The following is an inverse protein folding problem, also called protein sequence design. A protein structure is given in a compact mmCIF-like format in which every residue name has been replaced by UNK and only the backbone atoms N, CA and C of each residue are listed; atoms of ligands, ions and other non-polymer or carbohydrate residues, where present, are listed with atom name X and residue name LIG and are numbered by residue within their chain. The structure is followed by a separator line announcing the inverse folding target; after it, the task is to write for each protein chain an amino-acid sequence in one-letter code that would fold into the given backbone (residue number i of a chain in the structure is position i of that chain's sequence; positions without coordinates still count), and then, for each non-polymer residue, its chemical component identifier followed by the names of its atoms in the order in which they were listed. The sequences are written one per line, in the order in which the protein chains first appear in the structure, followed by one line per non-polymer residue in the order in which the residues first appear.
data_IF_994741270802
#
_entry.id   IF_994741270802
#
_cell.length_a   1.000
_cell.length_b   1.000
_cell.length_c   1.000
_cell.angle_alpha   90.00
_cell.angle_beta   90.00
_cell.angle_gamma   90.00
#
_symmetry.space_group_name_H-M   'P 1'
#
loop_
_entity.id
_entity.type
_entity.pdbx_description
1 polymer ?
#
# COMPACT_ATOMS: atom_id res chain seq x y z
N UNK A 1 0.73 -25.13 5.18
CA UNK A 1 0.03 -24.55 6.30
C UNK A 1 -1.01 -24.40 5.21
N UNK A 2 -2.65 -24.45 6.09
CA UNK A 2 -3.38 -24.48 4.58
C UNK A 2 -3.86 -23.26 4.08
N UNK A 3 -4.61 -22.76 3.05
CA UNK A 3 -5.36 -21.53 2.57
C UNK A 3 -6.17 -21.35 3.35
N UNK A 4 -6.80 -21.76 3.87
CA UNK A 4 -7.74 -22.06 5.35
C UNK A 4 -7.54 -21.13 6.27
N UNK A 5 -6.32 -21.22 6.90
CA UNK A 5 -5.45 -20.72 7.78
C UNK A 5 -5.40 -19.10 7.15
N UNK A 6 -4.97 -18.61 6.09
CA UNK A 6 -4.85 -17.73 5.54
C UNK A 6 -5.64 -16.47 5.58
N UNK A 7 -7.11 -17.45 5.12
CA UNK A 7 -8.12 -16.77 5.01
C UNK A 7 -8.80 -16.91 6.62
N UNK A 8 -8.83 -17.42 7.63
CA UNK A 8 -9.00 -17.16 8.86
C UNK A 8 -8.28 -16.28 9.58
N UNK A 9 -7.30 -16.21 9.47
CA UNK A 9 -5.92 -15.26 10.16
C UNK A 9 -5.74 -13.85 9.91
N UNK A 10 -5.98 -14.29 8.31
CA UNK A 10 -5.02 -12.64 7.64
C UNK A 10 -5.74 -12.05 6.47
N UNK A 11 -7.00 -12.39 6.18
CA UNK A 11 -8.08 -12.07 4.98
C UNK A 11 -9.30 -11.88 6.13
N UNK A 12 -9.72 -12.72 6.75
CA UNK A 12 -11.11 -12.97 7.54
C UNK A 12 -10.99 -11.33 8.48
N UNK A 13 -9.88 -11.16 9.68
CA UNK A 13 -9.96 -9.61 10.40
C UNK A 13 -10.09 -8.46 9.23
N UNK A 14 -9.45 -8.42 8.22
CA UNK A 14 -9.52 -6.95 7.47
C UNK A 14 -11.12 -6.57 6.59
N UNK A 15 -11.42 -7.93 6.58
CA UNK A 15 -13.54 -8.18 5.88
C UNK A 15 -13.99 -7.69 7.19
N UNK A 16 -13.96 -7.77 8.32
CA UNK A 16 -14.42 -7.34 9.68
C UNK A 16 -14.05 -5.94 10.17
N UNK A 17 -13.27 -5.42 9.50
CA UNK A 17 -12.31 -4.12 9.91
C UNK A 17 -13.57 -3.03 8.64
N UNK A 18 -13.35 -3.35 7.42
CA UNK A 18 -13.86 -3.06 6.55
C UNK A 18 -15.40 -2.77 6.16
N UNK A 19 -16.08 -4.10 6.77
CA UNK A 19 -17.51 -4.37 7.23
C UNK A 19 -18.12 -2.95 8.31
N UNK A 20 -17.21 -2.81 8.97
CA UNK A 20 -17.20 -2.00 10.02
C UNK A 20 -17.41 -0.42 9.65
N UNK A 21 -16.21 -0.31 8.71
CA UNK A 21 -16.73 0.87 7.96
C UNK A 21 -17.56 1.17 6.85
N UNK A 22 -17.78 0.25 6.39
CA UNK A 22 -19.11 0.23 5.24
C UNK A 22 -20.83 -0.08 6.30
N UNK A 23 -20.72 -0.59 7.28
CA UNK A 23 -21.96 -0.15 8.41
C UNK A 23 -22.26 1.03 8.97
N UNK A 24 -21.31 1.32 9.20
CA UNK A 24 -21.52 3.21 9.58
C UNK A 24 -21.40 4.17 8.92
N UNK A 25 -20.74 4.28 7.19
CA UNK A 25 -21.53 4.80 6.39
C UNK A 25 -22.89 4.51 5.51
N UNK A 26 -23.43 3.55 5.81
CA UNK A 26 -24.51 3.22 6.02
C UNK A 26 -26.01 4.32 6.69
N UNK A 27 -25.09 4.11 7.93
CA UNK A 27 -25.94 4.73 9.39
C UNK A 27 -25.68 6.25 9.50
N UNK A 28 -24.37 6.89 8.94
CA UNK A 28 -23.98 8.19 9.26
C UNK A 28 -23.12 8.78 7.70
N UNK A 29 -23.82 9.93 7.94
CA UNK A 29 -22.73 10.85 7.09
C UNK A 29 -21.11 11.21 7.14
N UNK A 30 -20.65 9.83 6.49
CA UNK A 30 -19.14 10.34 6.72
C UNK A 30 -17.94 10.98 6.28
N UNK A 31 -17.68 12.31 6.58
CA UNK A 31 -16.62 12.84 5.27
C UNK A 31 -15.32 12.17 5.26
N UNK A 32 -15.18 11.41 4.27
CA UNK A 32 -13.55 10.39 4.26
C UNK A 32 -12.98 11.51 4.13
N UNK A 33 -12.40 12.86 3.45
CA UNK A 33 -11.58 13.85 3.38
C UNK A 33 -11.32 13.94 4.68
N UNK A 34 -11.58 14.34 5.63
CA UNK A 34 -11.63 14.58 7.17
C UNK A 34 -10.51 13.00 7.80
N UNK A 35 -10.92 12.18 7.27
CA UNK A 35 -10.32 10.82 8.03
C UNK A 35 -8.64 10.91 7.32
N UNK A 36 -9.26 11.05 5.96
CA UNK A 36 -7.95 11.26 4.95
C UNK A 36 -6.68 12.16 4.98
N UNK A 37 -7.31 12.79 5.67
CA UNK A 37 -6.63 14.13 6.27
C UNK A 37 -5.50 14.10 7.49
N UNK A 38 -6.41 13.42 8.34
CA UNK A 38 -5.97 13.19 9.53
C UNK A 38 -5.15 11.68 9.42
N UNK A 39 -5.78 11.00 8.84
CA UNK A 39 -4.81 9.81 8.17
C UNK A 39 -2.95 9.56 7.63
N UNK A 40 -3.05 11.00 6.63
CA UNK A 40 -2.17 11.17 5.64
C UNK A 40 -1.11 12.50 6.16
N UNK A 41 -1.81 13.00 7.05
CA UNK A 41 -1.09 14.49 7.96
C UNK A 41 -0.58 13.99 8.95
N UNK A 42 -1.13 13.16 10.09
CA UNK A 42 -0.78 12.67 11.08
C UNK A 42 -0.78 11.66 11.80
N UNK A 43 -1.51 10.89 11.21
CA UNK A 43 -1.23 9.20 11.85
C UNK A 43 -0.25 8.56 10.57
N UNK A 44 -0.31 8.85 9.52
CA UNK A 44 0.91 7.86 9.33
C UNK A 44 2.13 8.12 9.09
N UNK A 45 2.61 9.72 9.23
CA UNK A 45 3.84 10.39 9.68
C UNK A 45 4.56 9.48 10.76
N UNK A 46 3.54 9.35 11.53
CA UNK A 46 3.97 8.90 13.27
C UNK A 46 4.42 7.64 13.10
N UNK A 47 3.42 6.71 12.22
CA UNK A 47 3.15 5.35 11.97
C UNK A 47 4.46 4.77 11.46
N UNK A 48 4.96 5.57 10.00
CA UNK A 48 6.41 5.55 9.70
C UNK A 48 7.45 6.04 10.69
N UNK A 49 7.70 7.16 11.35
CA UNK A 49 8.52 7.18 11.94
C UNK A 49 9.10 6.17 12.93
N UNK A 50 7.66 5.89 13.50
CA UNK A 50 7.72 4.59 14.85
C UNK A 50 8.03 3.46 14.28
N UNK A 51 7.70 3.15 12.60
CA UNK A 51 8.22 1.49 12.53
C UNK A 51 10.08 1.01 12.05
N UNK A 52 9.81 2.60 11.49
CA UNK A 52 11.61 2.90 10.66
C UNK A 52 12.49 3.21 12.45
N UNK A 53 11.76 3.41 13.27
CA UNK A 53 12.28 4.07 14.26
C UNK A 53 13.27 2.73 15.59
N UNK A 54 12.33 1.31 15.57
CA UNK A 54 12.45 0.46 15.69
C UNK A 54 13.23 -0.20 15.36
N UNK A 55 13.70 -0.54 14.21
CA UNK A 55 14.55 -1.72 13.58
C UNK A 55 15.78 -1.22 12.54
N UNK A 56 16.82 -1.14 13.00
CA UNK A 56 17.91 -0.47 11.95
C UNK A 56 17.64 -1.67 10.99
N UNK A 57 17.85 -1.07 9.83
CA UNK A 57 17.84 -1.65 8.44
C UNK A 57 18.82 -1.67 7.74
N UNK A 58 19.24 -3.05 7.20
CA UNK A 58 20.42 -3.60 6.58
C UNK A 58 20.68 -2.69 5.50
N UNK A 59 21.68 -2.87 4.28
CA UNK A 59 22.09 -2.32 3.03
C UNK A 59 21.03 -2.81 2.21
N UNK A 60 20.94 -4.25 2.21
CA UNK A 60 20.19 -4.88 1.49
C UNK A 60 18.48 -5.20 1.51
N UNK A 61 18.63 -4.14 3.11
CA UNK A 61 17.08 -4.33 3.17
C UNK A 61 16.48 -2.82 2.19
N UNK A 62 17.10 -2.34 1.25
CA UNK A 62 17.15 -0.70 0.79
C UNK A 62 16.99 -1.23 -0.72
N UNK A 63 17.01 -2.45 -0.97
CA UNK A 63 17.38 -2.70 -2.50
C UNK A 63 15.70 -3.03 -2.68
N UNK A 64 15.15 -3.13 -1.76
CA UNK A 64 13.56 -3.33 -1.88
C UNK A 64 12.84 -1.78 -2.51
N UNK A 65 13.36 -0.35 -2.22
CA UNK A 65 13.20 0.34 -3.13
C UNK A 65 12.87 0.80 -4.23
N UNK A 66 14.77 0.32 -4.98
CA UNK A 66 14.79 0.13 -6.02
C UNK A 66 13.80 -0.95 -6.80
N UNK A 67 13.30 -2.23 -6.37
CA UNK A 67 12.59 -3.33 -6.94
C UNK A 67 11.15 -2.97 -6.65
N UNK A 68 10.75 -2.26 -5.87
CA UNK A 68 9.51 -1.74 -6.06
C UNK A 68 9.27 -0.61 -7.26
N UNK A 69 10.41 0.47 -7.01
CA UNK A 69 9.95 1.56 -8.58
C UNK A 69 10.20 1.27 -9.69
N UNK A 70 11.35 -0.14 -9.96
CA UNK A 70 11.34 -0.84 -10.90
C UNK A 70 9.95 -1.36 -11.37
N UNK A 71 8.84 -2.06 -10.82
CA UNK A 71 7.77 -3.19 -10.47
C UNK A 71 7.12 -1.85 -10.99
N UNK A 72 6.81 -0.78 -10.38
CA UNK A 72 5.90 0.08 -10.57
C UNK A 72 6.45 0.60 -12.31
N UNK A 73 7.34 1.20 -12.46
CA UNK A 73 7.72 1.21 -13.58
C UNK A 73 7.31 0.36 -14.61
N UNK A 74 7.51 -0.59 -14.77
CA UNK A 74 6.96 -1.84 -15.55
C UNK A 74 5.68 -1.57 -15.26
N UNK A 75 5.05 -2.05 -14.91
CA UNK A 75 3.52 -1.96 -14.54
C UNK A 75 2.86 -0.39 -15.29
N UNK A 76 3.78 0.51 -15.14
CA UNK A 76 2.79 1.39 -16.00
C UNK A 76 3.22 1.35 -17.36
N UNK A 77 4.42 1.04 -17.92
CA UNK A 77 4.81 0.79 -18.84
C UNK A 77 3.89 -0.24 -20.03
N UNK A 78 3.24 -1.18 -18.97
CA UNK A 78 2.78 -2.39 -19.75
C UNK A 78 0.95 -2.18 -19.73
N UNK A 79 0.69 -1.33 -18.54
CA UNK A 79 -0.70 -0.67 -18.57
C UNK A 79 -0.75 0.58 -19.56
N UNK A 80 0.22 1.65 -19.98
CA UNK A 80 0.09 2.34 -20.83
C UNK A 80 -0.14 1.56 -22.12
N UNK A 81 0.54 0.74 -22.81
CA UNK A 81 0.21 0.08 -23.96
C UNK A 81 -0.73 -0.44 -24.14
N UNK A 82 -1.37 -1.68 -22.85
CA UNK A 82 -3.06 -1.92 -23.25
C UNK A 82 -3.89 -1.24 -22.99
N UNK A 83 -4.20 0.43 -21.87
CA UNK A 83 -4.87 1.63 -22.23
C UNK A 83 -5.05 1.75 -23.64
N UNK A 84 -4.46 1.72 -24.77
CA UNK A 84 -4.15 2.45 -26.34
C UNK A 84 -5.21 1.49 -26.44
N UNK A 85 -5.51 0.56 -26.33
CA UNK A 85 -7.20 -0.30 -26.82
C UNK A 85 -8.32 -0.45 -25.98
N UNK A 86 -7.91 0.17 -24.96
CA UNK A 86 -9.17 0.51 -24.16
C UNK A 86 -10.49 1.68 -24.18
N UNK A 87 -9.53 2.61 -24.35
CA UNK A 87 -10.08 4.12 -24.30
C UNK A 87 -8.83 4.79 -25.42
N UNK A 88 -10.17 5.85 -26.51
CA UNK A 88 -9.84 7.06 -27.27
C UNK A 88 -9.09 8.39 -25.96
N UNK A 89 -10.07 8.74 -25.14
CA UNK A 89 -9.71 9.34 -24.40
C UNK A 89 -8.51 9.56 -23.64
N UNK A 90 -7.43 9.96 -23.86
CA UNK A 90 -6.36 10.34 -23.07
C UNK A 90 -6.55 10.53 -21.17
N UNK A 91 -7.30 11.06 -21.20
CA UNK A 91 -7.68 11.31 -19.63
C UNK A 91 -7.87 10.18 -18.73
N UNK A 92 -9.10 9.26 -19.33
CA UNK A 92 -9.33 7.87 -19.12
C UNK A 92 -7.90 6.88 -18.95
N UNK A 93 -7.39 6.70 -20.37
CA UNK A 93 -5.58 5.76 -20.74
C UNK A 93 -5.03 6.23 -19.25
N UNK A 94 -5.11 7.75 -18.65
CA UNK A 94 -3.91 7.57 -17.49
C UNK A 94 -4.73 7.33 -16.31
N UNK A 95 -6.14 7.35 -16.02
CA UNK A 95 -6.94 6.84 -15.01
C UNK A 95 -6.35 5.14 -15.06
N UNK A 96 -6.46 4.81 -16.37
CA UNK A 96 -6.52 3.02 -15.71
C UNK A 96 -4.57 2.81 -15.62
N UNK A 97 -3.51 3.58 -16.31
CA UNK A 97 -1.98 3.21 -15.75
C UNK A 97 -2.34 3.34 -14.52
N UNK A 98 -3.08 4.46 -13.89
CA UNK A 98 -3.26 4.74 -12.14
C UNK A 98 -3.23 3.74 -11.41
N UNK A 99 -4.23 2.87 -12.23
CA UNK A 99 -5.38 1.89 -11.43
C UNK A 99 -4.57 0.56 -11.70
N UNK A 100 -3.23 0.28 -12.60
CA UNK A 100 -2.71 -0.93 -12.42
C UNK A 100 -1.91 -0.94 -11.84
N UNK A 101 -0.84 0.43 -11.80
CA UNK A 101 0.95 0.71 -11.33
C UNK A 101 0.61 1.02 -10.02
N UNK A 102 -0.50 1.75 -9.32
CA UNK A 102 0.14 1.99 -7.62
C UNK A 102 -0.93 1.67 -6.62
N UNK A 103 -0.27 0.29 -6.14
CA UNK A 103 -0.68 -0.32 -4.98
C UNK A 103 -1.59 0.88 -3.74
N UNK A 104 -2.45 0.29 -2.89
CA UNK A 104 -2.83 0.89 -2.14
C UNK A 104 -1.97 0.54 -0.81
N UNK A 105 -1.03 0.84 -0.53
CA UNK A 105 -0.02 0.55 0.56
C UNK A 105 -0.79 1.23 1.60
N UNK A 106 -1.11 1.75 1.89
CA UNK A 106 -1.23 3.36 3.01
C UNK A 106 -2.63 2.54 3.40
N UNK A 107 -3.18 2.37 2.75
CA UNK A 107 -4.63 1.84 3.39
C UNK A 107 -5.28 0.80 3.91
N UNK A 108 -4.38 -0.31 3.15
CA UNK A 108 -4.45 -2.02 2.99
C UNK A 108 -3.27 -2.11 3.54
N UNK A 109 -2.14 -1.71 3.14
CA UNK A 109 -1.09 -2.21 3.09
C UNK A 109 -0.47 -2.77 4.28
N UNK A 110 -0.86 -1.92 5.70
CA UNK A 110 -0.41 -1.48 6.78
C UNK A 110 -1.10 -2.77 7.47
N UNK A 111 -2.61 -2.72 7.42
CA UNK A 111 -2.93 -4.31 7.88
C UNK A 111 -2.99 -5.40 7.56
N UNK A 112 -2.45 -5.30 6.33
CA UNK A 112 -2.59 -6.92 5.54
C UNK A 112 -1.11 -7.48 6.16
N UNK A 113 -0.38 -6.23 6.27
CA UNK A 113 1.67 -6.90 6.64
C UNK A 113 1.07 -6.71 8.25
N UNK A 114 0.76 -6.56 9.16
CA UNK A 114 0.04 -6.63 10.31
C UNK A 114 -0.19 -7.97 10.98
N UNK A 115 -1.33 -8.25 9.72
CA UNK A 115 -1.90 -9.81 10.02
C UNK A 115 -1.09 -10.50 9.56
N UNK A 116 -1.01 -10.30 8.52
CA UNK A 116 -0.26 -11.38 7.92
C UNK A 116 1.50 -11.72 8.39
N UNK A 117 2.21 -11.18 9.38
CA UNK A 117 3.42 -11.54 10.26
C UNK A 117 3.31 -11.31 11.81
N UNK A 118 1.78 -11.16 12.32
CA UNK A 118 1.53 -11.57 13.40
C UNK A 118 0.92 -12.68 13.78
N UNK A 119 0.67 -13.63 13.21
CA UNK A 119 0.36 -15.01 13.20
C UNK A 119 1.62 -15.98 12.59
N UNK A 120 1.58 -17.14 12.76
CA UNK A 120 2.36 -18.53 12.61
C UNK A 120 2.37 -18.43 10.62
N UNK A 121 3.90 -18.79 10.31
CA UNK A 121 4.44 -19.16 10.90
C UNK A 121 5.43 -17.57 11.37
N UNK A 122 5.69 -16.94 10.80
CA UNK A 122 6.30 -15.61 11.20
C UNK A 122 6.50 -14.94 12.93
N UNK A 123 4.85 -15.42 13.41
CA UNK A 123 5.02 -15.52 14.91
C UNK A 123 5.50 -17.04 15.66
N UNK A 124 6.40 -16.84 16.15
CA UNK A 124 6.47 -18.18 17.12
C UNK A 124 6.06 -17.94 18.87
N UNK A 125 4.91 -18.88 19.17
CA UNK A 125 5.16 -18.62 20.79
C UNK A 125 5.09 -17.58 21.57
N UNK A 126 4.36 -17.00 20.71
CA UNK A 126 3.99 -15.00 21.51
C UNK A 126 4.73 -14.33 21.21
N UNK A 127 5.86 -14.68 20.61
CA UNK A 127 6.67 -13.55 19.61
C UNK A 127 6.38 -13.03 18.31
N UNK A 128 6.24 -12.05 17.93
CA UNK A 128 5.93 -11.48 15.98
C UNK A 128 7.52 -11.02 15.89
N UNK A 129 8.77 -12.00 16.22
CA UNK A 129 10.09 -11.51 15.48
C UNK A 129 10.26 -10.61 14.65
N UNK A 130 9.44 -10.83 13.36
CA UNK A 130 9.20 -10.22 12.13
C UNK A 130 8.77 -9.22 11.43
N UNK A 131 7.71 -8.81 12.49
CA UNK A 131 6.58 -7.88 12.45
C UNK A 131 7.50 -6.65 12.74
N UNK A 132 7.65 -6.29 13.78
CA UNK A 132 8.48 -4.79 13.32
C UNK A 132 9.61 -4.68 12.41
N UNK A 133 10.01 -5.57 11.69
CA UNK A 133 11.27 -5.56 10.31
C UNK A 133 10.14 -4.96 9.49
N UNK A 134 9.04 -6.06 9.18
CA UNK A 134 7.57 -5.74 8.17
C UNK A 134 7.58 -4.76 7.82
N UNK A 135 7.12 -4.22 9.26
CA UNK A 135 6.01 -3.15 9.21
C UNK A 135 7.40 -1.60 9.47
N UNK A 136 8.42 -1.60 9.27
CA UNK A 136 9.63 -1.12 8.94
C UNK A 136 10.01 -0.87 7.54
N UNK A 137 10.14 -2.52 6.40
CA UNK A 137 10.13 -2.11 5.45
C UNK A 137 9.34 -1.66 4.49
N UNK A 138 7.18 -2.18 5.15
CA UNK A 138 6.20 -1.16 4.31
C UNK A 138 6.65 0.23 4.39
N UNK A 139 6.93 0.76 5.63
CA UNK A 139 6.99 2.12 5.90
C UNK A 139 7.64 2.93 5.22
N UNK A 140 9.04 2.21 4.15
CA UNK A 140 9.60 2.40 3.12
C UNK A 140 8.66 2.95 1.77
N UNK A 141 8.16 1.26 1.42
CA UNK A 141 7.15 1.50 0.63
C UNK A 141 5.89 2.84 0.65
N UNK A 142 5.65 2.52 1.98
CA UNK A 142 4.84 3.80 2.13
C UNK A 142 4.84 4.99 1.60
N UNK A 143 6.34 5.44 2.15
CA UNK A 143 7.14 6.68 1.54
C UNK A 143 7.20 7.27 0.59
N UNK A 144 8.07 6.12 -0.04
CA UNK A 144 8.23 5.78 -1.70
C UNK A 144 6.85 5.83 -2.34
N UNK A 145 5.87 5.46 -2.19
CA UNK A 145 4.60 5.26 -3.15
C UNK A 145 3.67 6.69 -3.10
N UNK A 146 3.85 7.57 -1.47
CA UNK A 146 3.15 8.69 -1.32
C UNK A 146 3.90 9.75 -2.22
N UNK A 147 5.03 9.46 -2.34
CA UNK A 147 6.02 10.12 -3.29
C UNK A 147 5.89 10.47 -4.68
N UNK A 148 5.91 8.86 -4.60
CA UNK A 148 5.23 8.57 -6.44
C UNK A 148 4.20 9.37 -6.72
N UNK A 149 3.16 9.13 -5.39
CA UNK A 149 1.85 9.61 -6.07
C UNK A 149 1.63 11.11 -6.32
N UNK A 150 2.28 11.61 -5.05
CA UNK A 150 1.76 13.09 -5.18
C UNK A 150 2.88 13.87 -6.45
N UNK A 151 4.15 13.10 -7.05
CA UNK A 151 5.04 13.68 -7.71
C UNK A 151 4.43 13.19 -9.12
N UNK A 152 5.06 12.03 -9.50
CA UNK A 152 4.86 11.60 -11.03
C UNK A 152 3.21 11.47 -11.20
N UNK A 153 2.39 10.86 -10.22
CA UNK A 153 1.38 10.54 -10.49
C UNK A 153 0.29 12.04 -10.51
N UNK A 154 0.57 13.03 -9.54
CA UNK A 154 -0.24 14.27 -9.76
C UNK A 154 -0.05 14.68 -11.19
N UNK A 155 1.27 14.85 -11.57
CA UNK A 155 1.51 15.49 -12.93
C UNK A 155 0.53 14.50 -14.52
N UNK A 156 1.19 13.47 -14.59
CA UNK A 156 0.46 12.48 -15.04
C UNK A 156 -1.62 12.48 -15.28
N UNK A 157 -1.86 12.93 -13.52
CA UNK A 157 -3.17 12.28 -14.18
C UNK A 157 -4.03 14.09 -14.12
N UNK A 158 -3.09 15.29 -14.06
CA UNK A 158 -3.25 16.74 -13.69
C UNK A 158 -2.95 17.04 -15.24
N UNK A 159 -2.12 16.42 -16.11
CA UNK A 159 -1.87 16.96 -17.53
C UNK A 159 -0.91 18.83 -17.30
N UNK A 160 -0.70 18.51 -16.41
CA UNK A 160 0.78 19.99 -16.20
C UNK A 160 1.39 19.62 -16.58
N UNK A 161 2.09 20.94 -17.25
CA UNK A 161 3.99 20.64 -17.46
C UNK A 161 4.09 21.05 -16.19
N UNK A 162 4.75 19.82 -15.36
CA UNK A 162 5.40 20.14 -13.98
C UNK A 162 6.78 19.81 -13.93
N UNK A 163 7.29 21.61 -13.80
CA UNK A 163 8.71 21.50 -13.53
C UNK A 163 9.35 21.31 -12.52
N UNK A 164 10.59 20.70 -12.73
CA UNK A 164 11.06 19.96 -12.11
C UNK A 164 11.02 20.72 -10.50
N UNK A 165 11.24 21.66 -10.54
CA UNK A 165 10.68 22.48 -8.65
C UNK A 165 9.83 22.08 -8.27
N UNK A 166 8.75 22.28 -8.96
CA UNK A 166 7.04 21.70 -8.75
C UNK A 166 7.00 20.63 -8.27
N UNK A 167 7.75 20.10 -8.89
CA UNK A 167 7.64 18.51 -8.19
C UNK A 167 8.93 18.36 -7.07
N UNK A 168 9.48 18.71 -6.92
CA UNK A 168 10.57 18.68 -5.32
C UNK A 168 10.00 19.37 -4.47
N UNK A 169 8.25 20.82 -4.86
CA UNK A 169 7.92 21.58 -3.69
C UNK A 169 6.95 20.30 -3.01
N UNK A 170 6.31 19.50 -3.82
CA UNK A 170 5.19 18.64 -3.95
C UNK A 170 5.94 17.57 -2.74
N UNK A 171 7.47 16.73 -3.22
CA UNK A 171 7.58 15.92 -2.26
C UNK A 171 8.20 16.77 -1.40
N UNK A 172 8.63 17.60 -0.95
CA UNK A 172 9.36 18.54 0.39
C UNK A 172 7.96 18.49 1.23
N UNK A 173 6.69 19.29 0.43
CA UNK A 173 5.70 18.85 1.12
C UNK A 173 4.79 17.75 2.06
N UNK A 174 5.35 16.78 1.33
CA UNK A 174 4.81 15.62 1.84
C UNK A 174 5.53 14.99 3.08
N UNK A 175 4.21 15.09 4.37
CA UNK A 175 4.68 14.91 5.94
C UNK A 175 5.56 13.78 5.96
N UNK A 176 4.93 12.28 5.41
CA UNK A 176 5.78 11.09 5.35
C UNK A 176 7.25 10.76 5.04
N UNK A 177 7.44 11.89 4.23
CA UNK A 177 8.51 11.87 4.24
C UNK A 177 9.88 12.44 5.29
N UNK A 178 9.41 13.39 6.42
CA UNK A 178 9.97 13.76 7.11
C UNK A 178 9.75 12.76 8.45
N UNK A 179 8.46 12.05 8.66
CA UNK A 179 8.54 10.80 9.53
C UNK A 179 9.56 10.13 9.35
N UNK A 180 9.89 9.56 7.81
CA UNK A 180 11.09 8.67 8.00
C UNK A 180 12.45 9.05 8.10
N UNK A 181 12.58 10.76 7.61
CA UNK A 181 13.89 11.51 7.96
C UNK A 181 13.97 11.19 9.07
N UNK A 182 13.34 11.95 10.01
CA UNK A 182 13.43 11.91 11.28
C UNK A 182 13.50 10.21 12.20
N UNK A 183 13.23 9.57 11.42
CA UNK A 183 13.25 7.98 12.25
C UNK A 183 14.87 7.90 11.79
N UNK A 184 15.51 7.89 10.87
CA UNK A 184 16.40 7.70 10.59
C UNK A 184 17.65 8.77 11.29
N UNK A 185 17.49 9.62 11.50
CA UNK A 185 18.01 10.76 11.97
C UNK A 185 18.31 10.27 13.40
N UNK A 186 17.01 9.67 14.17
CA UNK A 186 17.06 9.35 15.86
C UNK A 186 17.66 7.96 15.87
N UNK A 187 18.16 7.27 14.50
CA UNK A 187 18.82 5.96 14.84
C UNK A 187 19.68 6.53 14.79
N UNK A 188 20.53 7.22 14.23
CA UNK A 188 22.22 7.88 13.79
C UNK A 188 22.39 8.47 14.69
N UNK A 189 21.61 8.89 15.45
CA UNK A 189 21.82 10.01 16.84
C UNK A 189 22.00 9.49 18.15
N UNK A 190 20.85 7.71 17.79
CA UNK A 190 21.11 7.23 18.62
C UNK A 190 20.01 8.03 20.01
N UNK A 191 19.21 8.34 19.39
CA UNK A 191 17.95 9.35 20.33
C UNK A 191 17.35 8.18 21.22
N UNK A 192 17.76 8.23 22.74
CA UNK A 192 16.55 6.95 23.35
C UNK A 192 14.93 7.45 23.65
N UNK A 193 14.26 6.51 22.85
CA UNK A 193 13.27 7.32 22.69
C UNK A 193 12.31 6.44 24.09
N UNK A 194 12.66 5.08 24.14
CA UNK A 194 12.32 3.73 25.12
C UNK A 194 12.53 4.81 26.73
N UNK A 195 11.66 4.62 27.29
CA UNK A 195 11.72 5.22 28.48
C UNK A 195 11.36 6.79 28.80
N UNK A 196 10.66 7.12 27.62
CA UNK A 196 9.99 8.73 27.28
C UNK A 196 8.67 8.48 27.35
N UNK A 197 8.14 9.95 27.66
CA UNK A 197 6.38 9.77 27.62
C UNK A 197 6.16 9.67 26.14
N UNK A 198 7.02 9.88 25.34
CA UNK A 198 6.75 9.74 23.64
C UNK A 198 6.82 8.14 22.72
N UNK A 199 7.45 7.17 23.80
CA UNK A 199 7.45 6.04 23.26
C UNK A 199 5.95 5.32 23.51
N UNK A 200 5.24 5.10 24.33
CA UNK A 200 3.95 4.93 24.48
C UNK A 200 2.66 5.82 23.62
N UNK A 201 3.10 6.97 23.35
CA UNK A 201 2.36 7.64 22.60
C UNK A 201 2.44 6.99 20.79
N UNK A 202 3.72 7.08 20.62
CA UNK A 202 4.24 6.39 18.91
C UNK A 202 3.98 5.04 18.80
N UNK A 203 3.57 4.10 20.03
CA UNK A 203 3.34 2.85 19.80
C UNK A 203 2.03 2.96 19.61
N UNK A 204 1.10 3.41 20.18
CA UNK A 204 -0.45 3.67 19.94
C UNK A 204 -1.05 4.05 18.37
N UNK A 205 0.08 4.91 18.01
CA UNK A 205 -0.03 5.32 16.22
C UNK A 205 -0.56 3.88 15.54
N UNK A 206 0.28 2.71 15.58
CA UNK A 206 0.31 1.86 15.27
C UNK A 206 -0.73 1.11 15.08
N UNK A 207 -1.63 0.91 16.28
CA UNK A 207 -2.98 0.62 16.38
C UNK A 207 -4.13 1.40 15.46
N UNK A 208 -3.68 2.78 15.83
CA UNK A 208 -4.67 3.84 15.91
C UNK A 208 -4.60 3.66 13.74
N UNK A 209 -3.53 3.54 13.11
CA UNK A 209 -3.43 3.14 11.95
C UNK A 209 -3.84 2.17 11.26
N UNK A 210 -3.39 0.91 11.69
CA UNK A 210 -4.35 0.13 11.53
C UNK A 210 -6.22 -0.26 11.09
N UNK A 211 -6.70 0.19 11.93
CA UNK A 211 -8.38 0.37 12.51
C UNK A 211 -8.44 1.68 11.41
N UNK A 212 -7.84 2.74 11.49
CA UNK A 212 -7.86 4.16 11.01
C UNK A 212 -8.28 3.82 9.66
N UNK A 213 -7.46 3.42 8.50
CA UNK A 213 -6.87 2.75 7.07
C UNK A 213 -8.26 2.05 7.08
N UNK A 214 -8.17 0.79 7.84
CA UNK A 214 -8.92 -0.09 7.05
C UNK A 214 -10.55 0.02 7.12
N UNK A 215 -11.20 0.86 8.79
CA UNK A 215 -12.27 1.56 8.88
C UNK A 215 -12.69 2.31 7.49
N UNK A 216 -11.82 3.44 7.56
CA UNK A 216 -12.02 4.04 5.74
C UNK A 216 -12.14 3.45 5.21
N UNK A 217 -11.68 2.48 4.13
CA UNK A 217 -11.69 1.89 3.26
C UNK A 217 -12.95 1.22 2.92
N UNK A 218 -13.47 0.31 4.43
CA UNK A 218 -14.61 0.33 3.87
C UNK A 218 -15.57 1.27 3.82
N UNK A 219 -15.35 2.58 4.32
CA UNK A 219 -16.37 3.53 4.36
C UNK A 219 -16.37 4.03 2.85
N UNK A 220 -15.47 3.94 1.71
CA UNK A 220 -14.84 4.31 0.30
C UNK A 220 -15.76 3.10 -0.19
N UNK A 221 -15.72 1.78 0.35
CA UNK A 221 -16.10 0.78 -0.67
C UNK A 221 -17.68 0.74 -0.65
N UNK A 222 -18.54 1.30 0.76
CA UNK A 222 -19.65 1.39 0.64
C UNK A 222 -20.17 2.74 -0.72
N UNK A 223 -19.25 3.72 -0.85
CA UNK A 223 -19.74 4.97 -1.37
C UNK A 223 -19.25 4.72 -2.68
N UNK A 224 -18.35 3.75 -3.02
CA UNK A 224 -18.21 3.62 -4.52
C UNK A 224 -19.55 3.06 -5.49
N UNK A 225 -20.35 2.49 -4.60
CA UNK A 225 -21.92 2.24 -5.43
C UNK A 225 -21.73 0.84 -6.49
N UNK A 226 -20.94 0.57 -6.88
CA UNK A 226 -21.07 -0.37 -8.47
C UNK A 226 -19.73 -1.11 -8.43
N UNK A 227 -19.58 -2.14 -8.07
CA UNK A 227 -19.32 -3.61 -8.64
C UNK A 227 -19.44 -3.39 -10.47
N UNK A 228 -18.52 -3.60 -10.98
CA UNK A 228 -18.51 -3.04 -12.42
C UNK A 228 -17.39 -4.12 -13.24
N UNK A 229 -18.15 -4.75 -14.33
CA UNK A 229 -17.57 -5.67 -15.04
C UNK A 229 -17.28 -5.41 -16.63
N UNK A 230 -16.45 -4.22 -16.70
CA UNK A 230 -16.14 -3.86 -17.53
C UNK A 230 -15.06 -3.74 -18.52
N UNK A 231 -14.31 -4.06 -19.38
CA UNK A 231 -12.93 -4.05 -19.62
C UNK A 231 -12.06 -3.44 -19.38
N UNK A 232 -12.44 -2.14 -19.61
CA UNK A 232 -11.59 -0.85 -18.67
C UNK A 232 -11.10 -1.19 -17.21
N UNK A 233 -12.14 -1.68 -16.92
CA UNK A 233 -12.11 -2.19 -15.49
C UNK A 233 -11.11 -3.63 -15.20
N UNK A 234 -11.88 -4.36 -15.76
CA UNK A 234 -11.30 -5.71 -15.59
C UNK A 234 -9.84 -6.16 -15.92
N UNK A 235 -9.53 -5.18 -16.60
CA UNK A 235 -8.04 -5.55 -17.57
C UNK A 235 -6.66 -4.95 -16.57
N UNK A 236 -6.96 -3.95 -16.01
CA UNK A 236 -5.91 -3.40 -14.99
C UNK A 236 -6.54 -3.85 -13.98
N UNK A 237 -7.47 -4.33 -12.87
CA UNK A 237 -7.56 -5.34 -12.12
C UNK A 237 -6.67 -6.58 -12.43
N UNK A 238 -6.57 -7.04 -13.37
CA UNK A 238 -5.75 -8.60 -13.59
C UNK A 238 -4.43 -8.00 -13.63
N UNK A 239 -4.03 -6.63 -14.81
CA UNK A 239 -2.55 -6.80 -14.38
C UNK A 239 -2.47 -6.65 -12.91
N UNK A 240 -3.13 -5.92 -11.91
CA UNK A 240 -2.46 -5.35 -10.85
C UNK A 240 -2.54 -6.36 -9.79
N UNK A 241 -3.23 -7.67 -9.87
CA UNK A 241 -3.48 -8.28 -8.97
C UNK A 241 -2.80 -9.90 -9.45
N UNK A 242 -2.85 -9.98 -10.73
CA UNK A 242 -2.63 -11.12 -11.23
C UNK A 242 -0.94 -11.04 -11.74
N UNK A 243 -0.55 -10.21 -13.16
CA UNK A 243 0.62 -9.75 -13.49
C UNK A 243 1.25 -9.18 -12.71
N UNK A 244 1.09 -7.91 -11.62
CA UNK A 244 1.85 -7.70 -10.83
C UNK A 244 2.78 -8.83 -10.13
N UNK A 245 2.06 -9.47 -9.10
CA UNK A 245 2.79 -10.45 -8.15
C UNK A 245 3.53 -11.08 -9.59
N UNK A 246 3.39 -11.58 -10.46
CA UNK A 246 4.58 -12.28 -11.52
C UNK A 246 5.52 -11.64 -11.96
N UNK A 247 5.58 -10.45 -11.98
CA UNK A 247 6.58 -9.59 -12.48
C UNK A 247 7.16 -9.34 -11.39
N UNK A 248 6.82 -9.21 -9.99
CA UNK A 248 7.88 -9.13 -8.94
C UNK A 248 8.64 -10.40 -8.52
N UNK A 249 7.73 -11.73 -8.78
CA UNK A 249 8.36 -12.71 -8.56
C UNK A 249 9.98 -13.03 -9.25
N UNK A 250 9.67 -12.34 -10.40
CA UNK A 250 10.45 -12.09 -11.61
C UNK A 250 12.20 -11.14 -11.26
N UNK A 251 11.41 -9.87 -11.04
CA UNK A 251 12.15 -9.00 -10.05
C UNK A 251 13.13 -9.46 -9.36
N UNK A 252 12.58 -10.41 -8.06
CA UNK A 252 14.09 -11.25 -7.29
C UNK A 252 14.96 -11.72 -7.67
N UNK A 253 15.03 -12.24 -9.15
CA UNK A 253 16.37 -13.19 -9.99
C UNK A 253 17.50 -11.59 -10.28
N UNK A 254 16.28 -10.80 -10.35
CA UNK A 254 17.31 -9.07 -10.62
C UNK A 254 17.83 -8.98 -9.27
N UNK A 255 17.63 -8.65 -8.02
CA UNK A 255 17.87 -8.26 -6.46
C UNK A 255 17.72 -9.65 -5.69
N UNK A 256 19.18 -10.73 -5.96
CA UNK A 256 19.27 -12.10 -5.63
C UNK A 256 20.08 -11.66 -4.03
N UNK A 257 20.93 -10.64 -3.92
CA UNK A 257 21.06 -9.92 -2.00
C UNK A 257 19.96 -9.15 -1.36
N UNK A 258 18.70 -9.14 -2.19
CA UNK A 258 17.56 -8.45 -0.85
C UNK A 258 17.29 -9.70 0.16
N UNK A 259 17.39 -9.12 0.92
CA UNK A 259 16.76 -9.64 2.17
C UNK A 259 15.52 -10.71 2.05
N UNK A 260 15.12 -11.64 2.35
CA UNK A 260 13.84 -12.39 2.77
C UNK A 260 12.78 -11.72 2.65
N UNK A 261 12.71 -11.30 3.93
CA UNK A 261 11.42 -10.48 4.30
C UNK A 261 11.14 -9.21 3.20
N UNK A 262 12.68 -8.54 3.11
CA UNK A 262 12.04 -7.63 1.66
C UNK A 262 11.46 -8.01 0.53
N UNK A 263 11.53 -9.41 0.25
CA UNK A 263 11.14 -10.06 -0.82
C UNK A 263 9.54 -10.35 -0.55
N UNK A 264 9.38 -10.75 0.29
CA UNK A 264 8.18 -10.94 0.73
C UNK A 264 7.12 -10.02 0.69
N UNK A 265 7.92 -8.71 1.63
CA UNK A 265 7.06 -7.26 1.44
C UNK A 265 6.85 -6.72 0.20
N UNK A 266 7.92 -7.03 -0.55
CA UNK A 266 7.44 -6.79 -1.82
C UNK A 266 6.50 -7.34 -2.87
N UNK A 267 6.41 -8.91 -2.81
CA UNK A 267 5.48 -9.96 -3.08
C UNK A 267 3.79 -9.13 -2.78
N UNK A 268 3.96 -9.24 -1.49
CA UNK A 268 2.33 -8.12 -1.10
C UNK A 268 2.22 -7.46 -1.66
N UNK A 269 3.16 -6.18 -1.54
CA UNK A 269 2.92 -4.95 -2.34
C UNK A 269 3.00 -4.79 -3.63
N UNK A 270 2.94 -5.99 -4.34
CA UNK A 270 2.77 -6.39 -5.56
C UNK A 270 1.16 -6.60 -5.73
N UNK A 271 1.00 -7.45 -4.74
CA UNK A 271 -0.74 -7.92 -4.93
C UNK A 271 -1.82 -7.31 -4.18
N UNK A 272 -1.03 -5.57 -3.37
CA UNK A 272 -2.41 -4.87 -2.75
C UNK A 272 -3.15 -4.30 -4.20
N UNK A 273 -4.22 -4.50 -3.91
CA UNK A 273 -5.12 -3.56 -4.90
C UNK A 273 -4.74 -1.89 -5.43
N UNK A 274 -5.30 -1.32 -6.08
CA UNK A 274 -5.11 -0.36 -6.42
C UNK A 274 -5.26 1.10 -5.17
N UNK A 275 -4.34 2.26 -5.68
CA UNK A 275 -4.51 3.36 -4.66
C UNK A 275 -5.87 4.04 -4.89
N UNK A 276 -6.24 3.96 -2.91
CA UNK A 276 -7.51 5.42 -3.16
C UNK A 276 -7.48 6.57 -3.38
N UNK A 277 -5.85 6.70 -3.36
CA UNK A 277 -5.53 7.84 -3.18
C UNK A 277 -5.80 8.67 -4.85
N UNK A 278 -5.70 7.81 -5.97
CA UNK A 278 -6.03 8.07 -7.27
C UNK A 278 -7.41 8.84 -7.56
N UNK A 279 -8.87 8.39 -6.84
CA UNK A 279 -10.04 8.83 -6.53
C UNK A 279 -9.68 10.09 -6.53
N UNK A 280 -8.81 10.80 -5.47
CA UNK A 280 -8.43 12.39 -5.23
C UNK A 280 -7.60 12.90 -6.37
N UNK A 281 -7.16 12.59 -6.59
CA UNK A 281 -5.93 13.07 -7.52
C UNK A 281 -6.89 13.24 -9.16
N UNK A 282 -7.62 12.36 -9.62
CA UNK A 282 -8.40 12.53 -10.78
C UNK A 282 -9.17 14.16 -10.84
N UNK A 283 -8.50 14.50 -11.64
CA UNK A 283 -9.41 15.97 -12.45
C UNK A 283 -11.27 15.92 -12.52
N UNK A 284 -11.11 15.20 -13.70
CA UNK A 284 -12.78 15.13 -13.88
C UNK A 284 -13.53 13.96 -13.35
N UNK A 285 -15.27 14.23 -13.52
CA UNK A 285 -16.22 13.30 -13.23
C UNK A 285 -15.78 12.09 -13.62
N UNK A 286 -15.54 11.62 -14.81
CA UNK A 286 -15.54 10.51 -15.67
C UNK A 286 -13.79 9.70 -14.80
N UNK A 287 -12.82 10.72 -14.92
CA UNK A 287 -11.48 9.89 -13.63
C UNK A 287 -11.94 9.32 -12.21
N UNK A 288 -12.63 9.87 -11.44
CA UNK A 288 -13.24 9.81 -10.15
C UNK A 288 -14.43 8.79 -10.10
N UNK A 289 -15.07 8.57 -11.08
CA UNK A 289 -15.98 7.26 -11.48
C UNK A 289 -15.02 6.24 -11.70
N UNK A 290 -14.26 6.14 -13.01
CA UNK A 290 -13.94 4.68 -13.38
C UNK A 290 -12.72 4.42 -12.32
N UNK A 291 -11.77 5.09 -11.35
CA UNK A 291 -11.56 4.90 -9.89
C UNK A 291 -11.97 4.54 -8.72
N UNK A 292 -13.21 5.16 -8.50
CA UNK A 292 -14.20 4.12 -7.55
C UNK A 292 -14.71 2.91 -8.40
N UNK A 293 -15.00 2.15 -9.66
CA UNK A 293 -15.59 1.17 -9.90
C UNK A 293 -14.48 0.20 -9.82
N UNK A 294 -13.28 0.58 -10.04
CA UNK A 294 -11.70 -0.21 -10.59
C UNK A 294 -11.33 -0.48 -8.71
N UNK A 295 -11.20 0.59 -7.79
CA UNK A 295 -11.06 0.38 -6.87
C UNK A 295 -12.08 -0.91 -5.94
N UNK A 296 -12.95 -0.73 -6.48
CA UNK A 296 -14.49 -1.58 -5.92
C UNK A 296 -14.26 -3.33 -6.52
N UNK A 297 -13.81 -3.55 -7.59
CA UNK A 297 -13.38 -4.66 -8.62
C UNK A 297 -12.26 -5.09 -7.79
N UNK A 298 -11.04 -3.81 -7.72
CA UNK A 298 -10.09 -4.89 -7.45
C UNK A 298 -10.05 -5.54 -6.01
N UNK A 299 -10.63 -4.26 -4.93
CA UNK A 299 -10.76 -5.11 -3.68
C UNK A 299 -11.58 -6.34 -3.55
N UNK A 300 -12.84 -6.33 -4.37
CA UNK A 300 -13.65 -7.93 -4.45
C UNK A 300 -12.68 -8.66 -4.54
N UNK A 301 -11.84 -8.52 -5.83
CA UNK A 301 -10.81 -9.94 -6.22
C UNK A 301 -10.05 -10.10 -5.82
N UNK A 302 -9.29 -9.00 -4.73
CA UNK A 302 -8.37 -9.20 -3.79
C UNK A 302 -8.82 -10.30 -2.45
N UNK A 303 -9.67 -10.62 -2.17
CA UNK A 303 -10.33 -11.26 -1.45
C UNK A 303 -9.68 -12.39 -2.12
N UNK A 304 -10.08 -13.22 -3.20
CA UNK A 304 -9.33 -14.46 -3.71
C UNK A 304 -7.64 -14.66 -4.09
N UNK A 305 -7.38 -13.41 -4.38
CA UNK A 305 -5.80 -13.36 -4.99
C UNK A 305 -5.14 -13.14 -3.92
N UNK A 306 -5.15 -12.27 -2.48
CA UNK A 306 -4.60 -11.87 -1.29
C UNK A 306 -3.99 -13.32 -0.88
N UNK A 307 -5.03 -14.34 -0.72
CA UNK A 307 -4.52 -15.43 0.46
C UNK A 307 -3.60 -16.45 -0.64
N UNK A 308 -3.59 -16.14 -1.77
CA UNK A 308 -2.92 -16.88 -3.15
C UNK A 308 -1.45 -16.60 -2.85
N UNK A 309 -1.24 -15.05 -2.69
CA UNK A 309 -0.38 -14.68 -3.09
C UNK A 309 0.69 -14.63 -1.51
N UNK A 310 -0.47 -14.43 -0.64
CA UNK A 310 0.60 -14.93 0.91
C UNK A 310 0.87 -16.05 1.41
N UNK A 311 0.06 -17.06 0.75
CA UNK A 311 0.67 -18.39 0.63
C UNK A 311 1.98 -18.70 -0.34
N UNK A 312 1.78 -18.13 -1.13
CA UNK A 312 3.27 -18.29 -2.08
C UNK A 312 4.26 -17.78 -1.64
N UNK A 313 4.30 -16.69 -1.03
CA UNK A 313 5.32 -16.03 -0.02
C UNK A 313 5.66 -17.26 0.92
N UNK A 314 4.91 -17.78 1.43
CA UNK A 314 5.10 -18.41 2.44
C UNK A 314 5.38 -20.16 1.81
N UNK A 315 5.34 -20.25 0.98
CA UNK A 315 5.93 -21.17 0.20
C UNK A 315 7.46 -21.34 -0.72
N UNK A 316 8.00 -20.10 -0.85
CA UNK A 316 8.88 -19.52 -1.53
C UNK A 316 9.97 -18.95 -0.45
N UNK A 317 9.63 -18.57 0.78
CA UNK A 317 10.35 -18.38 2.08
C UNK A 317 10.10 -18.48 3.17
N UNK A 318 10.11 -20.09 3.70
CA UNK A 318 9.39 -19.93 4.55
C UNK A 318 10.42 -19.67 5.62
N UNK A 319 10.06 -19.25 7.00
CA UNK A 319 10.14 -18.68 8.19
C UNK A 319 11.54 -19.33 8.57
N UNK A 320 12.57 -19.12 8.57
CA UNK A 320 13.73 -19.63 9.21
C UNK A 320 13.46 -19.95 11.00
N UNK A 321 12.79 -21.23 10.58
CA UNK A 321 12.50 -21.99 12.03
C UNK A 321 13.43 -22.03 13.36
#
# INVERSE_FOLDING_TARGET
MDILYIIWFDVLPILVFLGGGWFLAGKFKIEVKTYEIVITRVVLPFFVFFSLYQVPLAASDFLLLPAALLLTALLFVLSSLLSKGLSQEPSLRQAICGMASCPNVCYLGGVLTYLTFSHLPFASAGEAAELPKALALLSLLMTLSHLLLRTVGHAIVSRESSSLSSLLLRALTTPVLYGALLAFAAQHFDIPLKGTFLYPVLHHFTGAFMVLTAVTTGVMIRRSHCFTVSKDILLPALVKLLVSPLLALGLLAIFPSMDDLAKEILLLFAAIPCAMDFSMVGTTSAQKSIFQRSLMTQMSLSILTLPLVIFLCRLFFPASM
#
